data_IF_584372797411
#
_entry.id   IF_584372797411
#
_cell.length_a   1.000
_cell.length_b   1.000
_cell.length_c   1.000
_cell.angle_alpha   90.00
_cell.angle_beta   90.00
_cell.angle_gamma   90.00
#
_symmetry.space_group_name_H-M   'P 1'
#
loop_
_entity.id
_entity.type
_entity.pdbx_description
1 polymer ?
#
# COMPACT_ATOMS: atom_id res chain seq x y z
N UNK A 1 2.38 -7.42 -61.86
CA UNK A 1 1.68 -8.40 -61.20
C UNK A 1 2.17 -9.29 -61.30
N UNK A 2 2.50 -9.71 -60.01
CA UNK A 2 3.43 -11.46 -59.71
C UNK A 2 1.62 -12.07 -59.46
N UNK A 3 1.82 -13.36 -60.48
CA UNK A 3 0.82 -14.33 -60.47
C UNK A 3 1.21 -15.12 -59.37
N UNK A 4 0.04 -15.25 -58.41
CA UNK A 4 -0.09 -16.26 -57.38
C UNK A 4 0.16 -18.02 -57.80
N UNK A 5 0.90 -18.67 -57.27
CA UNK A 5 0.86 -20.00 -57.52
C UNK A 5 -0.82 -20.62 -57.77
N UNK A 6 -1.38 -21.35 -58.14
CA UNK A 6 -2.31 -22.07 -57.74
C UNK A 6 -2.32 -22.97 -57.48
N UNK A 7 -2.91 -22.76 -56.09
CA UNK A 7 -2.62 -24.03 -54.56
C UNK A 7 -3.62 -24.84 -55.30
N UNK A 8 -3.11 -26.19 -55.61
CA UNK A 8 -3.50 -27.53 -55.97
C UNK A 8 -4.44 -27.60 -55.09
N UNK A 9 -5.78 -27.96 -55.22
CA UNK A 9 -6.73 -28.22 -54.87
C UNK A 9 -6.98 -28.99 -53.25
N UNK A 10 -7.65 -28.08 -52.59
CA UNK A 10 -7.51 -28.04 -51.28
C UNK A 10 -8.60 -29.69 -50.62
N UNK A 11 -8.42 -30.63 -51.34
CA UNK A 11 -9.20 -31.85 -50.76
C UNK A 11 -8.34 -32.22 -49.61
N UNK A 12 -9.43 -32.35 -48.78
CA UNK A 12 -9.18 -33.04 -47.93
C UNK A 12 -8.54 -34.30 -47.76
N UNK A 13 -7.84 -34.87 -47.12
CA UNK A 13 -7.00 -36.06 -46.85
C UNK A 13 -8.35 -36.90 -46.98
N UNK A 14 -8.25 -38.36 -47.50
CA UNK A 14 -9.03 -39.79 -47.25
C UNK A 14 -8.96 -40.20 -45.77
N UNK A 15 -10.16 -40.63 -45.33
CA UNK A 15 -10.20 -40.82 -44.12
C UNK A 15 -9.89 -39.80 -42.68
N UNK A 16 -9.86 -38.44 -43.12
CA UNK A 16 -9.23 -37.29 -42.22
C UNK A 16 -10.68 -36.95 -41.48
N UNK A 17 -11.88 -36.91 -41.60
CA UNK A 17 -12.58 -37.06 -40.61
C UNK A 17 -12.94 -38.06 -40.00
N UNK A 18 -12.95 -39.49 -40.93
CA UNK A 18 -13.04 -41.00 -39.88
C UNK A 18 -12.07 -40.53 -38.89
N UNK A 19 -11.05 -40.25 -38.32
CA UNK A 19 -10.43 -40.55 -37.14
C UNK A 19 -10.62 -39.40 -36.65
N UNK A 20 -11.28 -37.97 -36.99
CA UNK A 20 -11.68 -36.82 -35.86
C UNK A 20 -12.20 -37.08 -35.19
N UNK A 21 -13.07 -37.98 -35.31
CA UNK A 21 -14.22 -38.12 -33.94
C UNK A 21 -13.70 -39.04 -32.82
N UNK A 22 -12.45 -39.65 -33.37
CA UNK A 22 -11.69 -40.89 -32.53
C UNK A 22 -10.66 -39.69 -31.43
N UNK A 23 -9.89 -39.19 -32.64
CA UNK A 23 -8.85 -38.45 -32.22
C UNK A 23 -9.30 -37.16 -30.91
N UNK A 24 -10.58 -36.85 -31.21
CA UNK A 24 -11.07 -35.59 -30.14
C UNK A 24 -11.52 -36.30 -29.02
N UNK A 25 -12.09 -37.30 -29.00
CA UNK A 25 -12.66 -37.87 -27.70
C UNK A 25 -10.86 -39.11 -26.68
N UNK A 26 -10.50 -38.74 -27.38
CA UNK A 26 -8.94 -39.38 -26.64
C UNK A 26 -8.22 -37.91 -25.90
N UNK A 27 -8.72 -37.32 -26.64
CA UNK A 27 -8.08 -35.62 -26.12
C UNK A 27 -8.60 -35.39 -24.96
N UNK A 28 -9.97 -35.49 -24.88
CA UNK A 28 -10.93 -34.96 -24.14
C UNK A 28 -10.63 -35.84 -22.97
N UNK A 29 -10.48 -37.42 -23.22
CA UNK A 29 -10.88 -38.42 -22.21
C UNK A 29 -9.33 -38.45 -20.93
N UNK A 30 -8.12 -37.65 -21.29
CA UNK A 30 -7.26 -37.67 -20.41
C UNK A 30 -7.30 -36.35 -19.54
N UNK A 31 -8.10 -36.59 -18.63
CA UNK A 31 -8.16 -36.03 -17.22
C UNK A 31 -7.02 -35.76 -16.58
N UNK A 32 -6.22 -35.10 -16.68
CA UNK A 32 -5.22 -35.02 -16.10
C UNK A 32 -5.06 -35.16 -14.58
N UNK A 33 -5.55 -36.04 -13.73
CA UNK A 33 -5.54 -36.15 -12.32
C UNK A 33 -4.34 -35.87 -11.00
N UNK A 34 -4.57 -34.60 -11.00
CA UNK A 34 -3.49 -33.70 -10.24
C UNK A 34 -3.90 -34.19 -8.36
N UNK A 35 -2.82 -35.47 -8.26
CA UNK A 35 -2.97 -35.85 -6.89
C UNK A 35 -2.54 -34.86 -5.63
N UNK A 36 -2.03 -33.98 -6.28
CA UNK A 36 -1.81 -32.69 -5.21
C UNK A 36 -2.55 -31.83 -4.83
N UNK A 37 -3.98 -31.47 -5.85
CA UNK A 37 -5.31 -31.06 -5.24
C UNK A 37 -5.70 -30.97 -3.94
N UNK A 38 -5.45 -32.28 -3.95
CA UNK A 38 -6.25 -32.65 -2.34
C UNK A 38 -6.08 -32.10 -1.39
N UNK A 39 -4.43 -31.66 -1.32
CA UNK A 39 -3.69 -30.73 -0.33
C UNK A 39 -3.62 -29.10 -0.61
N UNK A 40 -4.43 -28.76 -1.76
CA UNK A 40 -4.33 -27.48 -1.94
C UNK A 40 -5.17 -26.51 -1.46
N UNK A 41 -6.17 -26.98 -1.01
CA UNK A 41 -6.91 -26.36 0.33
C UNK A 41 -6.40 -26.24 1.66
N UNK A 42 -5.33 -26.93 2.30
CA UNK A 42 -4.42 -26.88 3.24
C UNK A 42 -3.14 -26.07 3.20
N UNK A 43 -3.12 -25.74 1.73
CA UNK A 43 -1.76 -24.91 1.28
C UNK A 43 -2.47 -23.60 1.95
N UNK A 44 -3.66 -23.35 0.60
CA UNK A 44 -3.61 -22.38 1.18
C UNK A 44 -4.00 -21.56 2.22
N UNK A 45 -5.19 -22.42 3.09
CA UNK A 45 -5.23 -22.26 4.83
C UNK A 45 -3.24 -21.81 5.03
N UNK A 46 -2.49 -22.49 5.13
CA UNK A 46 -1.51 -22.69 5.55
C UNK A 46 -0.92 -20.85 4.91
N UNK A 47 -0.94 -20.78 3.82
CA UNK A 47 -0.28 -19.28 3.54
C UNK A 47 -1.42 -18.27 3.91
N UNK A 48 -2.65 -18.56 4.11
CA UNK A 48 -3.34 -17.25 4.67
C UNK A 48 -3.21 -17.15 6.21
N UNK A 49 -2.51 -18.06 6.52
CA UNK A 49 -2.44 -17.64 8.52
C UNK A 49 -1.04 -17.36 8.66
N UNK A 50 0.22 -18.10 7.47
CA UNK A 50 1.45 -17.67 7.78
C UNK A 50 1.39 -16.06 7.19
N UNK A 51 0.33 -15.34 6.61
CA UNK A 51 0.94 -13.99 6.14
C UNK A 51 0.04 -13.06 6.87
N UNK A 52 -0.84 -13.75 7.49
CA UNK A 52 -1.62 -13.06 8.74
C UNK A 52 -0.68 -12.93 10.17
N UNK A 53 0.09 -14.08 10.11
CA UNK A 53 1.09 -13.90 11.56
C UNK A 53 2.12 -13.39 11.13
N UNK A 54 2.84 -13.41 9.58
CA UNK A 54 3.94 -12.27 9.82
C UNK A 54 2.96 -10.62 9.51
N UNK A 55 1.82 -10.49 9.19
CA UNK A 55 1.41 -9.07 9.42
C UNK A 55 1.46 -8.27 10.38
N UNK A 56 1.46 -8.79 11.08
CA UNK A 56 0.94 -8.73 12.53
C UNK A 56 2.19 -8.11 13.49
N UNK A 57 3.23 -8.53 12.60
CA UNK A 57 4.79 -7.75 13.24
C UNK A 57 4.83 -6.71 12.90
N UNK A 58 4.25 -5.67 12.05
CA UNK A 58 4.58 -4.56 11.90
C UNK A 58 3.59 -3.42 12.75
N UNK A 59 3.75 -3.65 13.70
CA UNK A 59 2.98 -2.41 14.80
C UNK A 59 4.05 -1.32 14.31
N UNK A 60 3.65 0.13 13.61
CA UNK A 60 4.41 0.60 13.54
C UNK A 60 4.33 1.64 14.93
N UNK A 61 5.52 1.81 15.79
CA UNK A 61 5.57 2.01 16.96
C UNK A 61 4.56 3.64 16.65
N UNK A 62 4.43 3.37 18.09
CA UNK A 62 2.82 4.47 18.74
C UNK A 62 3.98 5.79 18.80
N UNK A 63 4.98 5.91 19.01
CA UNK A 63 5.23 7.60 18.99
C UNK A 63 5.18 7.75 17.36
N UNK A 64 5.79 6.89 16.44
CA UNK A 64 5.47 7.58 15.20
C UNK A 64 4.18 7.73 14.86
N UNK A 65 3.29 7.05 15.15
CA UNK A 65 1.49 7.73 14.84
C UNK A 65 1.22 8.52 15.64
N UNK A 66 1.54 8.93 16.71
CA UNK A 66 1.10 10.40 17.27
C UNK A 66 1.58 11.37 16.92
N UNK A 67 3.04 11.16 16.15
CA UNK A 67 3.83 12.85 15.69
C UNK A 67 3.20 13.22 14.15
N UNK A 68 2.40 12.20 13.20
CA UNK A 68 1.76 12.16 12.29
C UNK A 68 0.51 12.69 12.41
N UNK A 69 -0.45 11.88 13.77
CA UNK A 69 -1.50 12.75 14.11
C UNK A 69 -1.43 13.83 14.33
N UNK A 70 -0.58 14.21 15.30
CA UNK A 70 -0.38 16.25 15.52
C UNK A 70 -0.48 16.37 14.40
N UNK A 71 0.78 16.40 13.57
CA UNK A 71 0.60 17.06 12.13
C UNK A 71 -0.54 17.14 10.93
N UNK A 72 -1.17 16.14 10.87
CA UNK A 72 -2.50 15.89 10.37
C UNK A 72 -3.76 17.32 10.95
N UNK A 73 -3.55 17.23 12.57
CA UNK A 73 -4.31 18.02 13.25
C UNK A 73 -4.01 19.45 12.96
N UNK A 74 -2.85 20.21 12.29
CA UNK A 74 -2.34 21.08 12.53
C UNK A 74 -2.73 21.59 10.72
N UNK A 75 -2.36 20.90 9.92
CA UNK A 75 -2.79 21.17 8.65
C UNK A 75 -4.19 21.30 8.36
N UNK A 76 -4.94 20.21 9.15
CA UNK A 76 -6.52 20.49 9.19
C UNK A 76 -7.11 21.78 9.89
N UNK A 77 -6.18 22.57 10.24
CA UNK A 77 -6.33 23.60 11.20
C UNK A 77 -7.51 23.26 12.30
N UNK A 78 -7.54 22.12 12.64
CA UNK A 78 -8.55 22.02 13.83
C UNK A 78 -7.47 21.97 15.21
N UNK A 79 -6.61 22.06 15.17
CA UNK A 79 -5.77 22.74 16.69
C UNK A 79 -5.00 23.83 15.89
N UNK A 80 -5.36 25.20 16.69
CA UNK A 80 -4.64 26.34 16.49
C UNK A 80 -3.31 26.02 17.66
N UNK A 81 -2.15 27.26 17.51
CA UNK A 81 -0.70 27.11 18.21
C UNK A 81 -1.17 27.53 19.55
N UNK A 82 -2.16 28.28 19.68
CA UNK A 82 -2.83 28.63 21.12
C UNK A 82 -3.21 27.32 21.77
N UNK A 83 -4.79 26.94 20.88
CA UNK A 83 -4.46 25.39 21.68
C UNK A 83 -3.52 24.64 22.22
N UNK A 84 -2.63 24.36 21.02
CA UNK A 84 -1.33 23.15 21.44
C UNK A 84 -0.99 24.14 23.10
N UNK A 85 -0.82 25.18 22.72
CA UNK A 85 0.24 26.08 24.00
C UNK A 85 -1.09 25.40 25.43
N UNK A 86 -1.84 25.88 25.01
CA UNK A 86 -3.00 25.60 26.14
C UNK A 86 -2.70 24.65 26.82
N UNK A 87 -2.71 23.30 26.51
CA UNK A 87 -2.72 21.80 26.61
C UNK A 87 -0.92 21.72 27.25
N UNK A 88 -0.77 22.59 27.53
CA UNK A 88 0.85 22.46 28.02
C UNK A 88 0.97 22.78 29.45
N UNK A 89 1.70 21.86 30.07
CA UNK A 89 1.81 22.37 31.43
C UNK A 89 2.71 24.07 31.49
N UNK A 90 3.63 24.26 30.61
CA UNK A 90 4.57 25.39 31.08
C UNK A 90 4.33 25.99 29.63
N UNK A 91 3.25 27.00 28.92
CA UNK A 91 3.53 27.33 27.62
C UNK A 91 4.54 28.44 27.24
N UNK A 92 5.11 29.44 28.52
CA UNK A 92 5.57 30.26 28.47
C UNK A 92 6.80 30.14 28.35
N UNK A 93 7.56 28.99 28.78
CA UNK A 93 8.88 28.21 28.43
C UNK A 93 8.83 27.58 27.47
N UNK A 94 7.96 27.20 26.50
CA UNK A 94 8.26 26.51 25.09
C UNK A 94 8.09 27.73 24.29
N UNK A 95 7.59 28.84 24.39
CA UNK A 95 7.36 30.69 23.52
C UNK A 95 9.05 30.51 23.76
N UNK A 96 9.49 30.71 25.25
CA UNK A 96 10.68 31.26 25.18
C UNK A 96 11.68 30.59 24.71
N UNK A 97 11.78 29.00 24.78
CA UNK A 97 12.79 28.61 23.59
C UNK A 97 12.63 28.74 21.95
N UNK A 98 11.37 28.53 21.30
CA UNK A 98 11.25 28.63 20.10
C UNK A 98 11.39 30.25 19.54
N UNK A 99 11.44 30.70 20.31
CA UNK A 99 11.74 32.78 20.27
C UNK A 99 13.82 32.77 20.15
N UNK A 100 13.94 32.03 21.69
CA UNK A 100 15.31 31.96 21.54
C UNK A 100 16.38 31.50 20.36
N UNK A 101 15.65 30.11 19.75
CA UNK A 101 15.75 29.15 18.09
C UNK A 101 15.65 30.11 17.26
N UNK A 102 14.70 31.01 16.52
CA UNK A 102 14.77 31.42 15.74
C UNK A 102 15.24 32.86 15.66
N UNK A 103 16.03 33.95 17.14
CA UNK A 103 16.06 34.55 17.21
C UNK A 103 17.47 34.35 18.03
N UNK A 104 19.00 33.67 18.49
CA UNK A 104 19.62 33.79 18.47
C UNK A 104 20.14 34.84 19.64
N UNK A 105 19.54 35.90 19.17
CA UNK A 105 20.03 37.67 19.91
C UNK A 105 19.62 38.19 20.43
N UNK A 106 17.99 37.75 20.85
CA UNK A 106 17.24 37.85 21.77
C UNK A 106 17.03 37.53 23.21
N UNK A 107 18.72 37.95 23.61
CA UNK A 107 19.17 37.78 25.02
C UNK A 107 17.86 38.67 26.09
N UNK A 108 17.18 38.06 26.61
CA UNK A 108 16.03 38.13 27.44
C UNK A 108 15.84 39.71 28.30
N UNK A 109 15.87 40.59 27.14
CA UNK A 109 15.77 42.28 27.74
C UNK A 109 14.41 42.12 27.11
N UNK A 110 13.47 41.84 26.58
CA UNK A 110 11.94 42.21 25.83
C UNK A 110 11.03 41.64 27.12
N UNK A 111 11.18 41.16 28.30
CA UNK A 111 10.13 41.04 29.19
C UNK A 111 10.01 42.02 30.18
N UNK A 112 10.52 43.52 30.56
CA UNK A 112 9.85 44.35 31.21
C UNK A 112 9.07 44.69 30.89
N UNK A 113 7.20 44.32 31.95
CA UNK A 113 6.31 44.81 31.35
C UNK A 113 5.80 46.16 31.08
N UNK A 114 6.47 46.90 29.70
CA UNK A 114 5.89 47.86 29.35
C UNK A 114 5.38 47.18 27.61
N UNK A 115 3.91 47.65 27.79
CA UNK A 115 2.65 48.00 27.60
C UNK A 115 2.95 48.18 25.30
N UNK A 116 2.91 46.97 25.05
CA UNK A 116 3.09 47.15 23.70
C UNK A 116 1.60 47.21 23.07
N UNK A 117 0.83 48.47 23.23
CA UNK A 117 -0.54 48.10 22.22
C UNK A 117 -0.20 49.56 21.07
N UNK A 118 -0.02 48.98 20.02
CA UNK A 118 -0.94 49.99 18.46
C UNK A 118 -0.97 49.22 17.99
#
# INVERSE_FOLDING_TARGET
MKKLPNIKDLKAPEGYFDELPEEIMGKISKKEQYPWIKWAASIIVILGLGVWQYSNYNSVPTDLLVDQEVDLFIESQYWSAEDILSMSENPDEILNEIIQEENPFMDGEFYSEEEIWF
#
